data_IF_034487313856
#
_entry.id   IF_034487313856
#
_cell.length_a   1.000
_cell.length_b   1.000
_cell.length_c   1.000
_cell.angle_alpha   90.00
_cell.angle_beta   90.00
_cell.angle_gamma   90.00
#
_symmetry.space_group_name_H-M   'P 1'
#
loop_
_entity.id
_entity.type
_entity.pdbx_description
1 polymer ?
#
# COMPACT_ATOMS: atom_id res chain seq x y z
N UNK A 1 4.90 -20.23 15.70
CA UNK A 1 4.52 -20.35 17.49
C UNK A 1 3.14 -20.69 16.88
N UNK A 2 2.33 -20.30 16.42
CA UNK A 2 1.01 -20.30 16.42
C UNK A 2 0.43 -18.80 17.07
N UNK A 3 1.29 -18.15 16.99
CA UNK A 3 0.25 -16.81 17.61
C UNK A 3 -0.28 -15.95 17.22
N UNK A 4 -1.25 -15.88 17.18
CA UNK A 4 -2.18 -14.85 16.02
C UNK A 4 -2.44 -13.41 16.85
N UNK A 5 -2.45 -12.41 16.50
CA UNK A 5 -3.04 -10.77 17.13
C UNK A 5 -4.05 -10.63 16.90
N UNK A 6 -4.44 -11.65 15.83
CA UNK A 6 -6.26 -11.04 15.53
C UNK A 6 -6.79 -12.23 15.49
N UNK A 7 -8.36 -12.55 15.60
CA UNK A 7 -9.42 -13.50 14.98
C UNK A 7 -8.97 -14.01 13.94
N UNK A 8 -8.78 -15.50 13.83
CA UNK A 8 -8.77 -16.21 12.36
C UNK A 8 -10.56 -15.79 11.43
N UNK A 9 -10.13 -15.77 10.13
CA UNK A 9 -10.79 -14.77 9.37
C UNK A 9 -11.22 -13.29 9.28
N UNK A 10 -10.07 -12.88 10.06
CA UNK A 10 -10.10 -11.29 9.77
C UNK A 10 -9.75 -11.04 8.55
N UNK A 11 -10.42 -10.34 8.23
CA UNK A 11 -9.82 -9.54 6.55
C UNK A 11 -8.28 -8.81 6.54
N UNK A 12 -7.66 -9.57 5.49
CA UNK A 12 -6.25 -9.11 5.27
C UNK A 12 -6.45 -7.71 4.34
N UNK A 13 -6.45 -6.42 4.96
CA UNK A 13 -6.17 -5.01 3.78
C UNK A 13 -4.38 -4.85 3.79
N UNK A 14 -4.74 -4.49 2.56
CA UNK A 14 -3.07 -3.63 2.07
C UNK A 14 -3.66 -2.17 1.63
N UNK A 15 -2.64 -1.72 2.38
CA UNK A 15 -2.21 -0.30 1.72
C UNK A 15 -2.00 0.14 0.59
N UNK A 16 -1.85 1.03 -0.38
CA UNK A 16 -1.13 1.71 -1.36
C UNK A 16 -1.21 3.03 -1.68
N UNK A 17 -0.71 3.44 -2.06
CA UNK A 17 -0.75 4.97 -2.47
C UNK A 17 0.28 6.25 -2.28
N UNK A 18 -0.23 7.27 -1.82
CA UNK A 18 0.61 8.11 -1.14
C UNK A 18 1.04 7.91 0.37
N UNK A 19 2.41 7.95 0.36
CA UNK A 19 3.04 7.77 2.39
C UNK A 19 2.09 8.38 2.97
N UNK A 20 1.28 7.76 3.95
CA UNK A 20 1.13 8.47 5.14
C UNK A 20 2.12 8.78 6.58
N UNK A 21 2.56 10.13 6.92
CA UNK A 21 3.56 10.51 7.44
C UNK A 21 2.91 10.06 9.42
N UNK A 22 3.64 10.07 10.08
CA UNK A 22 3.49 9.88 11.76
C UNK A 22 3.08 11.53 11.93
N UNK A 23 2.49 11.61 12.61
CA UNK A 23 1.33 10.66 13.27
C UNK A 23 0.28 10.04 12.97
N UNK A 24 -0.10 10.49 11.69
CA UNK A 24 -1.52 10.45 10.91
C UNK A 24 -2.05 8.75 10.72
N UNK A 25 -2.43 7.89 11.83
CA UNK A 25 -2.84 6.87 12.32
C UNK A 25 -4.24 6.65 11.84
N UNK A 26 -5.10 8.11 11.26
CA UNK A 26 -6.65 7.87 11.08
C UNK A 26 -7.16 7.00 10.31
N UNK A 27 -6.18 6.61 9.11
CA UNK A 27 -6.63 5.36 8.36
C UNK A 27 -7.05 3.81 8.79
N UNK A 28 -5.30 4.12 9.41
CA UNK A 28 -5.04 2.45 10.11
C UNK A 28 -5.97 2.42 11.28
N UNK A 29 -6.63 3.62 12.12
CA UNK A 29 -7.37 3.44 13.22
C UNK A 29 -8.89 2.83 12.53
N UNK A 30 -9.35 3.51 11.55
CA UNK A 30 -10.35 3.40 11.31
C UNK A 30 -10.34 1.71 10.37
N UNK A 31 -9.67 1.24 9.60
CA UNK A 31 -9.89 0.21 8.87
C UNK A 31 -9.71 -0.73 10.28
N UNK A 32 -9.14 -1.11 11.18
CA UNK A 32 -8.95 -2.34 12.33
C UNK A 32 -9.57 -2.31 13.49
N UNK A 33 -10.40 -0.80 13.52
CA UNK A 33 -11.55 -0.70 14.20
C UNK A 33 -12.38 -0.70 13.28
N UNK A 34 -12.96 -1.31 12.05
CA UNK A 34 -13.71 -1.64 11.38
C UNK A 34 -13.88 -3.11 11.41
N UNK A 35 -12.78 -4.09 11.74
CA UNK A 35 -13.05 -5.66 11.70
C UNK A 35 -12.02 -6.46 10.76
N UNK A 36 -11.11 -5.38 9.94
CA UNK A 36 -10.16 -6.18 9.27
C UNK A 36 -8.56 -5.77 9.50
N UNK A 37 -7.46 -6.04 9.02
CA UNK A 37 -5.92 -5.94 9.60
C UNK A 37 -5.27 -5.58 8.72
N UNK A 38 -4.55 -4.43 8.88
CA UNK A 38 -3.67 -4.16 7.25
C UNK A 38 -2.41 -5.13 7.75
N UNK A 39 -1.99 -6.17 6.74
CA UNK A 39 -1.24 -6.91 6.77
C UNK A 39 0.29 -6.35 5.92
N UNK A 40 0.10 -5.52 4.97
CA UNK A 40 1.31 -4.83 4.03
C UNK A 40 0.70 -3.20 4.08
N UNK A 41 1.72 -2.54 3.34
CA UNK A 41 1.92 -1.55 3.00
C UNK A 41 3.08 -1.11 1.74
N UNK A 42 2.04 -0.74 0.69
CA UNK A 42 3.15 -0.55 -0.61
C UNK A 42 2.84 0.89 -0.69
N UNK A 43 4.23 1.25 0.57
CA UNK A 43 4.08 2.80 0.24
C UNK A 43 5.75 3.13 1.02
N UNK A 44 6.34 4.39 0.95
CA UNK A 44 7.33 4.55 1.18
C UNK A 44 7.86 4.77 2.56
N UNK A 45 6.93 4.34 3.25
CA UNK A 45 6.83 3.70 5.09
C UNK A 45 6.90 2.67 4.83
N UNK A 46 6.36 1.99 4.27
CA UNK A 46 6.37 0.30 4.44
C UNK A 46 7.22 -0.36 3.24
N UNK A 47 7.07 -1.37 2.36
CA UNK A 47 7.83 -2.28 1.44
C UNK A 47 9.08 -1.47 1.14
N UNK A 48 8.20 -0.02 0.17
CA UNK A 48 9.50 -0.20 -0.52
C UNK A 48 11.16 0.66 0.26
N UNK A 49 10.36 1.16 1.56
CA UNK A 49 11.70 1.76 2.39
C UNK A 49 12.45 0.23 3.09
N UNK A 50 12.39 -1.14 2.62
CA UNK A 50 13.40 -2.17 3.28
C UNK A 50 13.72 -2.92 2.01
N UNK A 51 12.80 -3.31 1.54
CA UNK A 51 12.58 -3.82 -0.10
C UNK A 51 13.87 -3.97 -0.67
N UNK A 52 14.46 -4.86 -1.48
CA UNK A 52 15.96 -4.58 -2.49
C UNK A 52 16.96 -4.28 -1.42
N UNK A 53 17.84 -5.02 -1.25
CA UNK A 53 18.58 -4.66 -0.06
C UNK A 53 19.84 -4.68 -1.54
N UNK A 54 20.81 -4.21 -0.98
CA UNK A 54 22.37 -3.71 -0.91
C UNK A 54 22.98 -5.36 -1.93
N UNK A 55 23.78 -4.40 -3.01
CA UNK A 55 24.76 -6.04 -2.92
C UNK A 55 25.85 -5.87 -2.09
N UNK A 56 25.73 -6.61 -1.10
CA UNK A 56 27.06 -6.14 -0.53
C UNK A 56 28.66 -6.89 -0.70
N UNK A 57 28.92 -7.52 -1.99
CA UNK A 57 29.99 -8.14 -2.54
C UNK A 57 30.18 -7.11 -3.20
N UNK A 58 30.60 -6.08 -3.75
CA UNK A 58 31.27 -4.91 -3.65
C UNK A 58 32.35 -4.59 -3.30
N UNK A 59 33.69 -4.55 -3.31
CA UNK A 59 34.64 -4.29 -2.33
C UNK A 59 35.52 -2.36 -2.71
N UNK A 60 35.26 -1.67 -4.25
CA UNK A 60 35.65 -0.92 -4.11
C UNK A 60 34.74 0.36 -3.61
N UNK A 61 35.26 1.41 -2.83
CA UNK A 61 34.35 2.70 -2.93
C UNK A 61 33.51 2.70 -4.04
N UNK A 62 33.82 2.80 -5.09
CA UNK A 62 32.84 3.27 -6.16
C UNK A 62 31.94 2.34 -6.46
N UNK A 63 31.85 0.94 -6.32
CA UNK A 63 31.00 -0.28 -6.86
C UNK A 63 30.32 -0.05 -5.61
N UNK A 64 30.88 0.06 -4.28
CA UNK A 64 29.64 -0.05 -3.47
C UNK A 64 28.77 1.47 -3.35
N UNK A 65 29.04 2.97 -4.07
CA UNK A 65 28.03 3.44 -3.93
C UNK A 65 27.16 3.58 -5.34
N UNK A 66 27.39 2.74 -6.42
CA UNK A 66 26.78 2.01 -7.79
C UNK A 66 26.10 1.30 -6.93
N UNK A 67 26.60 0.42 -6.22
CA UNK A 67 25.16 -0.42 -5.64
C UNK A 67 24.34 -0.02 -4.83
N UNK A 68 24.90 1.18 -3.98
CA UNK A 68 23.29 2.24 -3.08
C UNK A 68 22.40 2.52 -3.96
N UNK A 69 23.11 3.49 -5.29
CA UNK A 69 22.08 3.86 -6.60
C UNK A 69 21.50 2.81 -6.89
N UNK A 70 21.91 1.67 -7.44
CA UNK A 70 20.78 0.27 -8.00
C UNK A 70 19.60 -0.09 -7.42
N UNK A 71 19.85 -0.04 -6.18
CA UNK A 71 19.21 -0.05 -4.82
C UNK A 71 18.19 0.26 -4.85
N UNK A 72 18.73 2.28 -5.00
CA UNK A 72 17.30 3.32 -4.69
C UNK A 72 16.71 3.51 -6.13
N UNK A 73 17.59 2.73 -6.90
CA UNK A 73 16.75 3.24 -8.45
C UNK A 73 15.14 2.14 -8.61
N UNK A 74 15.67 0.99 -7.80
CA UNK A 74 14.30 0.22 -7.89
C UNK A 74 13.44 0.36 -7.45
N UNK A 75 13.13 1.71 -6.69
CA UNK A 75 11.83 2.54 -6.00
C UNK A 75 10.91 2.27 -6.96
N UNK A 76 9.62 1.96 -7.17
CA UNK A 76 8.63 1.96 -8.16
C UNK A 76 7.88 3.27 -7.59
N UNK A 77 8.54 4.55 -7.40
CA UNK A 77 7.60 6.09 -6.88
C UNK A 77 6.54 6.68 -8.27
N UNK A 78 5.30 7.05 -7.86
CA UNK A 78 4.80 7.69 -8.76
C UNK A 78 5.01 8.94 -9.77
N UNK A 79 6.34 9.38 -9.29
CA UNK A 79 7.38 10.33 -9.64
C UNK A 79 8.16 9.46 -11.43
N UNK A 80 7.83 8.40 -11.38
CA UNK A 80 8.22 7.90 -12.26
C UNK A 80 6.77 7.12 -13.54
N UNK A 81 7.02 7.26 -14.91
CA UNK A 81 6.30 7.42 -15.98
C UNK A 81 7.31 6.36 -16.97
N UNK A 82 6.52 5.48 -17.80
CA UNK A 82 5.61 4.63 -17.18
C UNK A 82 5.72 4.11 -15.99
N UNK A 83 4.71 3.26 -15.00
CA UNK A 83 5.34 2.93 -14.03
C UNK A 83 4.55 1.53 -13.57
N UNK A 84 5.20 0.79 -14.98
CA UNK A 84 4.55 -0.71 -14.77
C UNK A 84 4.83 -1.42 -13.75
N UNK A 85 6.22 -1.54 -12.95
CA UNK A 85 6.76 -2.20 -11.97
C UNK A 85 6.20 -2.05 -10.19
N UNK A 86 5.53 -0.75 -10.67
CA UNK A 86 4.34 -0.86 -9.09
C UNK A 86 3.16 -1.65 -9.42
N UNK A 87 2.27 -1.84 -10.70
CA UNK A 87 1.71 -2.82 -10.79
C UNK A 87 1.87 -4.13 -10.26
N UNK A 88 2.90 -4.15 -10.99
CA UNK A 88 3.57 -5.80 -10.50
C UNK A 88 3.80 -6.10 -8.66
N UNK A 89 4.43 -4.92 -8.31
CA UNK A 89 5.02 -5.08 -6.89
C UNK A 89 3.40 -4.92 -6.03
N UNK A 90 2.41 -4.49 -6.58
CA UNK A 90 1.40 -4.35 -5.71
C UNK A 90 0.83 -6.09 -6.03
N UNK A 91 0.54 -6.32 -7.31
CA UNK A 91 -0.11 -7.50 -7.37
C UNK A 91 0.76 -8.76 -6.57
N UNK A 92 2.20 -8.58 -6.55
CA UNK A 92 3.08 -9.52 -5.91
C UNK A 92 2.74 -9.54 -4.33
N UNK A 93 3.20 -8.61 -3.93
CA UNK A 93 2.39 -8.24 -2.42
C UNK A 93 1.23 -8.69 -2.25
N UNK A 94 -0.11 -8.63 -2.74
CA UNK A 94 -1.32 -8.80 -2.46
C UNK A 94 -1.43 -10.53 -2.32
N UNK A 95 -0.52 -11.20 -3.65
CA UNK A 95 -0.41 -12.75 -3.39
C UNK A 95 0.38 -13.09 -2.29
N UNK A 96 1.47 -12.34 -1.89
CA UNK A 96 2.74 -12.86 -0.60
C UNK A 96 1.43 -12.83 0.59
N UNK A 97 1.10 -11.03 0.64
CA UNK A 97 0.44 -11.24 2.21
C UNK A 97 -0.81 -11.94 1.80
N UNK A 98 -1.21 -12.32 1.09
CA UNK A 98 -2.84 -13.10 1.21
C UNK A 98 -3.68 -12.04 1.33
N UNK A 99 -3.62 -11.10 0.66
CA UNK A 99 -4.39 -9.73 0.68
C UNK A 99 -6.14 -9.70 0.25
N UNK A 100 -7.18 -9.86 1.12
CA UNK A 100 -8.22 -10.00 0.73
C UNK A 100 -8.70 -8.66 -0.02
N UNK A 101 -8.87 -7.64 0.26
CA UNK A 101 -9.00 -6.11 -0.45
C UNK A 101 -7.66 -5.29 0.03
N UNK A 102 -7.79 -3.99 -1.13
CA UNK A 102 -6.57 -3.26 -1.39
C UNK A 102 -7.50 -1.63 -0.90
N UNK A 103 -7.13 -0.75 -0.20
CA UNK A 103 -7.37 0.59 0.09
C UNK A 103 -6.23 1.63 -0.97
N UNK A 104 -6.37 1.75 -1.98
CA UNK A 104 -5.23 3.05 -2.52
C UNK A 104 -5.75 4.55 -2.02
N UNK A 105 -4.45 5.36 -1.45
CA UNK A 105 -4.62 5.98 -0.40
C UNK A 105 -4.10 7.59 -1.55
N UNK A 106 -5.07 8.19 -1.52
CA UNK A 106 -4.11 9.51 -1.95
C UNK A 106 -4.73 10.70 -1.33
N UNK A 107 -3.31 11.24 -0.70
CA UNK A 107 -3.78 12.66 -0.26
C UNK A 107 -4.22 13.36 -1.25
N UNK A 108 -4.94 14.42 -0.64
CA UNK A 108 -5.71 15.67 -1.72
C UNK A 108 -4.51 16.53 -1.92
N UNK A 109 -4.96 16.81 -3.35
CA UNK A 109 -3.41 17.22 -3.89
C UNK A 109 -2.43 16.96 -4.39
N UNK A 110 -2.34 15.50 -4.10
CA UNK A 110 -0.71 14.74 -4.61
C UNK A 110 -1.04 14.07 -6.17
N UNK A 111 -1.22 15.12 -6.90
CA UNK A 111 -1.63 14.82 -8.30
C UNK A 111 -0.80 13.93 -8.73
N UNK A 112 0.37 12.99 -8.95
CA UNK A 112 0.89 12.37 -8.86
C UNK A 112 0.58 10.73 -8.69
N UNK A 113 -0.16 10.52 -7.44
CA UNK A 113 -0.67 9.38 -6.75
C UNK A 113 -2.20 9.49 -7.50
N UNK A 114 -2.29 10.01 -7.60
CA UNK A 114 -4.45 10.62 -8.08
C UNK A 114 -4.14 9.96 -9.70
N UNK A 115 -3.17 10.49 -10.59
CA UNK A 115 -3.48 9.89 -12.11
C UNK A 115 -2.78 8.63 -11.90
N UNK A 116 -1.87 7.93 -11.35
CA UNK A 116 -1.39 6.76 -10.87
C UNK A 116 -2.48 6.04 -10.46
N UNK A 117 -3.49 6.37 -9.82
CA UNK A 117 -4.90 5.26 -9.15
C UNK A 117 -5.47 4.83 -10.38
N UNK A 118 -5.72 5.64 -11.01
CA UNK A 118 -6.58 5.20 -12.07
C UNK A 118 -5.94 3.62 -12.47
N UNK A 119 -4.75 3.59 -12.98
CA UNK A 119 -4.34 2.24 -14.00
C UNK A 119 -4.03 1.59 -12.39
N UNK A 120 -3.48 1.79 -11.27
CA UNK A 120 -3.58 0.98 -10.63
C UNK A 120 -5.34 0.08 -9.77
N UNK A 121 -6.22 0.99 -9.76
CA UNK A 121 -7.57 0.33 -9.68
C UNK A 121 -7.76 -0.42 -10.99
N UNK A 122 -7.72 0.01 -12.21
CA UNK A 122 -7.66 -0.88 -13.19
C UNK A 122 -7.63 -2.13 -13.35
N UNK A 123 -5.75 -1.96 -12.97
CA UNK A 123 -4.97 -3.08 -12.96
C UNK A 123 -5.55 -4.57 -11.93
N UNK A 124 -5.86 -3.93 -10.97
CA UNK A 124 -6.63 -4.74 -9.42
C UNK A 124 -7.73 -5.15 -10.41
N UNK A 125 -8.73 -4.56 -10.42
CA UNK A 125 -10.07 -5.08 -10.92
C UNK A 125 -9.92 -5.78 -12.30
N UNK A 126 -8.99 -5.42 -12.96
CA UNK A 126 -8.64 -6.90 -14.25
C UNK A 126 -8.58 -8.37 -13.93
N UNK A 127 -7.45 -7.79 -12.17
CA UNK A 127 -7.25 -9.48 -11.82
C UNK A 127 -7.69 -9.63 -10.94
N UNK A 128 -8.92 -8.76 -10.62
CA UNK A 128 -10.34 -9.76 -9.65
C UNK A 128 -10.14 -9.13 -8.21
N UNK A 129 -9.13 -8.27 -7.54
CA UNK A 129 -8.38 -8.02 -6.46
C UNK A 129 -9.74 -6.87 -5.96
N UNK A 130 -10.21 -7.09 -4.74
CA UNK A 130 -10.93 -5.95 -4.67
C UNK A 130 -10.45 -4.83 -4.28
N UNK A 131 -10.96 -3.42 -4.81
CA UNK A 131 -10.05 -2.06 -4.05
C UNK A 131 -11.45 -1.04 -3.97
N UNK A 132 -10.29 -0.22 -3.16
CA UNK A 132 -11.37 1.35 -2.49
C UNK A 132 -9.92 2.31 -2.93
N UNK A 133 -10.71 2.70 -3.42
CA UNK A 133 -9.84 4.62 -4.10
C UNK A 133 -10.44 5.51 -3.00
N UNK A 134 -9.39 5.83 -2.12
CA UNK A 134 -9.97 7.33 -0.91
C UNK A 134 -9.21 8.10 -1.65
N UNK A 135 -9.27 9.61 -1.14
CA UNK A 135 -8.80 10.45 -1.00
C UNK A 135 -8.72 11.07 0.59
N UNK A 136 -7.92 11.59 1.23
CA UNK A 136 -8.08 12.23 2.20
C UNK A 136 -7.07 13.16 2.39
N UNK A 137 -6.70 13.86 4.11
CA UNK A 137 -5.89 14.99 4.06
C UNK A 137 -5.12 14.59 5.47
N UNK A 138 -4.83 15.48 6.53
CA UNK A 138 -3.95 15.28 7.53
C UNK A 138 -5.23 15.60 8.92
N UNK A 139 -6.35 16.26 8.51
CA UNK A 139 -7.68 16.67 9.44
C UNK A 139 -8.22 15.39 9.76
N UNK A 140 -8.78 15.38 10.69
CA UNK A 140 -9.85 14.03 11.20
C UNK A 140 -11.90 14.26 10.62
N UNK A 141 -11.39 16.12 9.80
CA UNK A 141 -12.95 16.58 9.59
C UNK A 141 -13.53 15.28 8.42
N UNK A 142 -13.05 14.65 7.66
CA UNK A 142 -13.37 13.46 6.98
C UNK A 142 -13.31 12.10 7.51
N UNK A 143 -13.02 11.73 8.35
CA UNK A 143 -12.67 10.46 9.49
C UNK A 143 -14.58 9.58 9.61
N UNK A 144 -15.32 10.52 10.08
CA UNK A 144 -16.93 9.74 9.54
C UNK A 144 -17.18 9.50 8.03
N UNK A 145 -16.71 9.95 7.19
CA UNK A 145 -17.10 9.56 5.45
C UNK A 145 -15.82 8.52 5.49
N UNK A 146 -15.05 8.57 6.09
CA UNK A 146 -13.50 7.86 5.72
C UNK A 146 -14.50 6.23 6.07
N UNK A 147 -15.02 5.94 7.35
CA UNK A 147 -15.09 5.08 7.89
C UNK A 147 -16.39 4.14 7.37
N UNK A 148 -17.69 5.06 7.11
CA UNK A 148 -18.14 4.48 6.30
C UNK A 148 -17.94 3.46 5.14
N UNK A 149 -17.09 4.26 4.56
CA UNK A 149 -16.82 3.49 3.10
C UNK A 149 -15.78 2.56 3.32
N UNK A 150 -14.92 2.43 4.19
CA UNK A 150 -14.49 1.49 4.81
C UNK A 150 -14.94 0.73 5.47
N UNK A 151 -16.33 0.72 6.02
CA UNK A 151 -16.77 -0.32 6.59
C UNK A 151 -17.11 -1.22 5.55
N UNK A 152 -18.21 -0.57 4.49
CA UNK A 152 -19.03 -1.12 3.43
C UNK A 152 -18.30 -1.67 3.02
N UNK A 153 -16.87 -1.40 2.57
CA UNK A 153 -15.98 -2.24 1.80
C UNK A 153 -15.52 -3.98 2.16
N UNK A 154 -15.35 -3.46 3.68
CA UNK A 154 -14.93 -4.60 4.19
C UNK A 154 -16.12 -5.69 4.56
N UNK A 155 -17.44 -4.95 4.56
CA UNK A 155 -18.63 -5.87 4.75
C UNK A 155 -18.73 -6.77 3.26
N UNK A 156 -18.19 -5.92 2.20
CA UNK A 156 -18.06 -6.52 0.96
C UNK A 156 -17.39 -7.76 0.30
N UNK A 157 -16.52 -7.59 1.50
CA UNK A 157 -15.10 -9.05 1.34
C UNK A 157 -15.67 -9.48 1.93
N UNK A 158 -16.74 -9.28 2.98
CA UNK A 158 -16.96 -11.15 3.85
C UNK A 158 -18.42 -11.67 2.99
N UNK A 159 -18.82 -11.07 1.91
CA UNK A 159 -20.09 -11.58 1.30
C UNK A 159 -19.62 -12.64 -0.02
N UNK A 160 -18.34 -12.60 -0.23
CA UNK A 160 -17.65 -13.47 -1.55
C UNK A 160 -16.75 -14.24 -0.69
#
# INVERSE_FOLDING_TARGET
DGVSVVPAGTKRIMLTGTPLAIPNWKLHNIVETSGAVIVCEEMCTGTRYFENLVDESKTTLEDQYMALAERYMKINCACFTPNEGRIDDILRLAKEYKVDGIIDVNLKFCNLYDTEGYFVEKALKESGIPVLGIETDYTDSDAGQLRTRISAFIEMLDNK
#
